data_IF_515026683219
#
_entry.id   IF_515026683219
#
_cell.length_a   1.000
_cell.length_b   1.000
_cell.length_c   1.000
_cell.angle_alpha   90.00
_cell.angle_beta   90.00
_cell.angle_gamma   90.00
#
_symmetry.space_group_name_H-M   'P 1'
#
loop_
_entity.id
_entity.type
_entity.pdbx_description
1 polymer ?
#
# COMPACT_ATOMS: atom_id res chain seq x y z
N UNK A 1 -43.94 -60.82 -35.24
CA UNK A 1 -44.40 -59.59 -34.80
C UNK A 1 -44.36 -59.55 -33.41
N UNK A 2 -42.90 -58.89 -32.64
CA UNK A 2 -42.59 -58.34 -31.70
C UNK A 2 -42.32 -56.95 -31.39
N UNK A 3 -43.28 -56.16 -31.12
CA UNK A 3 -43.10 -54.86 -30.38
C UNK A 3 -42.45 -54.64 -29.69
N UNK A 4 -40.95 -53.51 -29.34
CA UNK A 4 -40.15 -52.82 -28.38
C UNK A 4 -40.56 -52.14 -27.52
N UNK A 5 -41.44 -52.30 -26.72
CA UNK A 5 -41.53 -51.43 -25.60
C UNK A 5 -40.22 -50.48 -25.13
N UNK A 6 -39.99 -49.25 -25.75
CA UNK A 6 -39.44 -48.27 -25.39
C UNK A 6 -39.56 -48.23 -23.92
N UNK A 7 -38.92 -48.15 -23.04
CA UNK A 7 -39.14 -47.62 -21.40
C UNK A 7 -38.80 -46.10 -21.40
N UNK A 8 -39.14 -45.30 -21.26
CA UNK A 8 -38.99 -43.45 -21.30
C UNK A 8 -39.04 -43.15 -19.31
N UNK A 9 -37.85 -43.51 -18.54
CA UNK A 9 -37.57 -43.32 -17.28
C UNK A 9 -36.76 -43.06 -17.16
N UNK A 10 -35.44 -43.04 -18.31
CA UNK A 10 -33.93 -42.39 -17.80
C UNK A 10 -33.52 -41.03 -18.02
N UNK A 11 -34.11 -40.48 -18.63
CA UNK A 11 -34.33 -38.84 -19.02
C UNK A 11 -34.70 -38.13 -18.27
N UNK A 12 -35.38 -38.37 -17.35
CA UNK A 12 -36.11 -37.28 -16.63
C UNK A 12 -35.23 -37.16 -15.15
N UNK A 13 -34.05 -38.23 -15.41
CA UNK A 13 -32.99 -38.25 -13.69
C UNK A 13 -32.02 -37.33 -13.93
N UNK A 14 -31.66 -37.23 -15.45
CA UNK A 14 -30.63 -36.29 -15.42
C UNK A 14 -30.93 -35.23 -15.59
N UNK A 15 -31.83 -34.28 -15.84
CA UNK A 15 -32.41 -32.82 -15.62
C UNK A 15 -32.56 -32.17 -14.89
N UNK A 16 -32.42 -33.19 -13.31
CA UNK A 16 -32.50 -32.65 -11.79
C UNK A 16 -31.62 -32.47 -10.88
N UNK A 17 -30.26 -32.98 -11.88
CA UNK A 17 -28.86 -33.24 -10.75
C UNK A 17 -28.13 -31.91 -11.56
N UNK A 18 -28.41 -31.11 -12.34
CA UNK A 18 -27.87 -29.88 -13.16
C UNK A 18 -28.10 -28.41 -12.28
N UNK A 19 -29.25 -28.18 -11.42
CA UNK A 19 -30.32 -27.29 -10.92
C UNK A 19 -29.61 -27.18 -9.56
N UNK A 20 -28.98 -27.65 -9.00
CA UNK A 20 -28.05 -27.21 -7.21
C UNK A 20 -27.11 -27.11 -7.27
N UNK A 21 -26.38 -25.88 -8.37
CA UNK A 21 -25.20 -25.41 -7.76
C UNK A 21 -25.20 -23.90 -8.46
N UNK A 22 -26.31 -23.62 -7.46
CA UNK A 22 -26.56 -21.67 -7.19
C UNK A 22 -25.65 -21.92 -5.78
N UNK A 23 -23.98 -22.06 -5.64
CA UNK A 23 -23.67 -21.68 -4.64
C UNK A 23 -24.47 -20.36 -4.26
N UNK A 24 -25.13 -20.20 -2.78
CA UNK A 24 -26.09 -19.16 -2.69
C UNK A 24 -24.47 -18.25 -2.02
N UNK A 25 -23.77 -17.27 -2.61
CA UNK A 25 -22.88 -16.66 -1.93
C UNK A 25 -23.79 -15.57 -0.88
N UNK A 26 -23.32 -15.90 0.10
CA UNK A 26 -23.46 -15.60 1.59
C UNK A 26 -23.52 -14.34 1.33
N UNK A 27 -24.94 -13.49 0.84
CA UNK A 27 -24.53 -11.95 1.16
C UNK A 27 -24.51 -11.44 1.94
N UNK A 28 -23.55 -10.60 2.64
CA UNK A 28 -23.44 -10.12 3.67
C UNK A 28 -25.38 -9.32 4.07
N UNK A 29 -25.52 -9.62 5.49
CA UNK A 29 -26.82 -8.84 5.44
C UNK A 29 -26.59 -7.55 5.68
N UNK A 30 -27.78 -6.88 5.59
CA UNK A 30 -27.56 -5.25 5.51
C UNK A 30 -28.99 -4.64 6.22
N UNK A 31 -28.92 -4.08 7.56
CA UNK A 31 -27.61 -3.43 7.55
C UNK A 31 -26.32 -3.77 7.97
N UNK A 32 -25.28 -3.36 7.17
CA UNK A 32 -23.99 -3.85 7.97
C UNK A 32 -23.38 -2.62 8.75
N UNK A 33 -23.16 -3.08 10.03
CA UNK A 33 -22.42 -1.70 10.85
C UNK A 33 -20.93 -2.32 11.02
N UNK A 34 -20.12 -1.65 10.77
CA UNK A 34 -18.81 -1.92 10.89
C UNK A 34 -17.84 -0.77 12.00
N UNK A 35 -16.68 -1.43 12.46
CA UNK A 35 -15.76 -0.24 13.05
C UNK A 35 -14.52 -0.52 11.89
N UNK A 36 -14.47 1.38 11.42
CA UNK A 36 -13.25 1.72 10.76
C UNK A 36 -12.16 2.04 11.72
N UNK A 37 -10.71 2.18 11.36
CA UNK A 37 -9.60 2.53 12.13
C UNK A 37 -9.14 3.69 12.66
N UNK A 38 -10.64 4.42 12.54
CA UNK A 38 -10.72 5.47 13.39
C UNK A 38 -11.60 5.37 14.76
N UNK A 39 -11.88 3.86 14.84
CA UNK A 39 -12.69 3.99 15.92
C UNK A 39 -14.29 3.74 16.12
N UNK A 40 -14.30 4.65 14.53
CA UNK A 40 -15.92 4.41 14.35
C UNK A 40 -17.02 3.49 13.70
N UNK A 41 -18.06 3.38 14.48
CA UNK A 41 -19.31 3.27 13.82
C UNK A 41 -19.84 3.58 12.35
N UNK A 42 -19.86 2.95 11.54
CA UNK A 42 -20.19 3.05 10.47
C UNK A 42 -21.68 2.04 9.87
N UNK A 43 -22.45 2.45 9.72
CA UNK A 43 -23.87 1.56 8.63
C UNK A 43 -24.03 1.58 7.75
N UNK A 44 -23.84 0.46 6.84
CA UNK A 44 -24.18 0.83 5.75
C UNK A 44 -25.13 0.04 5.18
N UNK A 45 -26.48 0.24 4.66
CA UNK A 45 -27.62 0.18 4.57
C UNK A 45 -28.22 -0.68 3.06
N UNK A 46 -26.87 -0.76 2.35
CA UNK A 46 -27.14 -1.95 1.41
C UNK A 46 -25.22 -1.76 0.43
N UNK A 47 -25.46 -2.92 -0.16
CA UNK A 47 -23.87 -3.63 -0.39
C UNK A 47 -23.34 -2.08 -1.16
N UNK A 48 -22.15 -2.24 -1.40
CA UNK A 48 -21.25 -1.08 -1.65
C UNK A 48 -21.27 -1.29 -3.30
N UNK A 49 -21.39 -0.34 -4.24
CA UNK A 49 -21.61 -0.52 -5.50
C UNK A 49 -20.43 1.03 -6.63
N UNK A 50 -20.57 1.77 -5.41
CA UNK A 50 -19.71 2.61 -5.64
C UNK A 50 -18.38 3.60 -5.02
N UNK A 51 -17.27 3.40 -5.27
CA UNK A 51 -16.24 4.02 -4.20
C UNK A 51 -15.21 5.16 -4.84
N UNK A 52 -15.18 5.73 -3.48
CA UNK A 52 -14.50 7.06 -4.12
C UNK A 52 -12.85 6.92 -3.27
N UNK A 53 -11.62 6.83 -3.90
CA UNK A 53 -10.50 6.29 -2.90
C UNK A 53 -9.68 7.46 -3.22
N UNK A 54 -9.13 7.92 -2.26
CA UNK A 54 -8.43 9.09 -1.38
C UNK A 54 -7.45 9.13 -1.67
N UNK A 55 -6.57 7.58 -1.11
CA UNK A 55 -5.13 8.02 -1.09
C UNK A 55 -4.55 6.29 -2.11
N UNK A 56 -3.42 6.42 -2.06
CA UNK A 56 -2.93 5.29 -3.22
C UNK A 56 -3.12 3.64 -2.27
N UNK A 57 -2.90 4.01 -0.79
CA UNK A 57 -3.22 2.58 -0.25
C UNK A 57 -3.98 1.91 -0.20
N UNK A 58 -5.36 2.84 -0.18
CA UNK A 58 -6.88 2.51 -0.35
C UNK A 58 -7.25 1.95 -1.62
N UNK A 59 -6.56 2.78 -2.96
CA UNK A 59 -6.44 1.97 -4.01
C UNK A 59 -6.20 0.59 -4.49
N UNK A 60 -4.76 0.71 -3.94
CA UNK A 60 -3.97 -0.29 -3.94
C UNK A 60 -4.83 -1.42 -3.37
N UNK A 61 -5.93 -1.85 -2.08
CA UNK A 61 -6.54 -2.89 -1.72
C UNK A 61 -7.83 -2.42 -2.45
N UNK A 62 -8.29 -1.92 -3.21
CA UNK A 62 -9.69 -1.86 -3.88
C UNK A 62 -9.35 -2.17 -5.36
N UNK A 63 -8.35 -2.17 -5.73
CA UNK A 63 -7.96 -3.32 -6.86
C UNK A 63 -6.94 -4.58 -6.64
N UNK A 64 -6.74 -4.64 -5.60
CA UNK A 64 -5.92 -5.97 -5.10
C UNK A 64 -7.34 -7.13 -4.96
N UNK A 65 -8.17 -6.72 -4.30
CA UNK A 65 -9.74 -7.17 -4.55
C UNK A 65 -10.35 -7.30 -5.71
N UNK A 66 -9.96 -7.36 -6.68
CA UNK A 66 -10.34 -6.96 -7.54
C UNK A 66 -11.86 -6.29 -7.85
N UNK A 67 -11.98 -4.87 -7.02
CA UNK A 67 -13.42 -4.19 -6.87
C UNK A 67 -12.87 -2.64 -7.86
N UNK A 68 -11.92 -2.80 -8.76
CA UNK A 68 -11.53 -1.01 -9.42
C UNK A 68 -13.01 -0.62 -10.10
N UNK A 69 -13.60 -1.65 -10.65
CA UNK A 69 -14.89 -1.30 -11.84
C UNK A 69 -15.62 -0.39 -10.85
N UNK A 70 -16.02 -0.52 -9.56
CA UNK A 70 -16.73 0.29 -8.52
C UNK A 70 -16.22 1.09 -8.08
N UNK A 71 -14.97 1.49 -8.66
CA UNK A 71 -14.61 3.14 -8.89
C UNK A 71 -14.74 4.22 -9.49
N UNK A 72 -15.38 5.68 -8.62
CA UNK A 72 -16.21 6.13 -9.27
C UNK A 72 -15.27 7.59 -9.78
N UNK A 73 -14.60 7.34 -8.36
CA UNK A 73 -13.26 9.00 -8.00
C UNK A 73 -12.09 9.06 -7.30
N UNK A 74 -11.07 9.30 -7.39
CA UNK A 74 -10.14 9.22 -6.93
C UNK A 74 -9.47 10.62 -6.42
N UNK A 75 -8.63 10.92 -5.77
CA UNK A 75 -7.82 11.95 -5.33
C UNK A 75 -7.15 12.08 -6.40
N UNK A 76 -6.29 13.47 -6.73
CA UNK A 76 -5.37 13.87 -7.69
C UNK A 76 -4.10 12.77 -7.59
N UNK A 77 -4.05 12.84 -5.91
CA UNK A 77 -2.69 11.47 -5.64
C UNK A 77 -2.74 10.80 -6.68
N UNK A 78 -3.94 10.02 -6.56
CA UNK A 78 -3.90 8.53 -7.19
C UNK A 78 -3.89 8.67 -8.60
N UNK A 79 -4.47 10.02 -9.39
CA UNK A 79 -4.55 9.93 -10.78
C UNK A 79 -3.07 10.37 -11.32
N UNK A 80 -2.06 10.84 -10.46
CA UNK A 80 -0.91 10.98 -10.90
C UNK A 80 0.01 10.51 -11.07
N UNK A 81 -0.40 9.21 -10.09
CA UNK A 81 0.38 7.70 -10.14
C UNK A 81 -0.25 6.84 -11.32
N UNK A 82 -0.54 7.28 -12.13
CA UNK A 82 -1.68 6.69 -13.58
C UNK A 82 -0.46 5.26 -14.34
N UNK A 83 0.68 5.37 -14.14
CA UNK A 83 1.72 4.05 -14.23
C UNK A 83 1.37 3.16 -13.46
N UNK A 84 1.10 3.35 -11.92
CA UNK A 84 0.50 1.96 -11.32
C UNK A 84 -0.97 2.29 -10.98
N UNK A 85 -1.98 2.93 -12.01
CA UNK A 85 -3.35 2.86 -11.60
C UNK A 85 -3.87 3.08 -12.79
N UNK A 86 -3.22 2.49 -13.92
CA UNK A 86 -3.54 2.84 -15.36
C UNK A 86 -5.15 3.04 -15.42
N UNK A 87 -6.30 1.79 -14.64
CA UNK A 87 -8.05 1.71 -14.86
C UNK A 87 -8.21 3.12 -13.70
N UNK A 88 -7.75 3.53 -13.27
CA UNK A 88 -8.05 4.15 -12.15
C UNK A 88 -7.80 5.80 -12.30
N UNK A 89 -6.77 6.22 -13.07
CA UNK A 89 -6.82 7.51 -13.78
C UNK A 89 -7.78 8.29 -14.66
N UNK A 90 -8.05 7.12 -15.32
CA UNK A 90 -9.25 7.87 -16.30
C UNK A 90 -10.75 8.41 -15.48
N UNK A 91 -10.61 7.94 -14.26
CA UNK A 91 -12.14 8.26 -13.17
C UNK A 91 -11.72 10.13 -12.78
N UNK A 92 -13.31 10.29 -12.08
CA UNK A 92 -12.77 11.77 -12.22
C UNK A 92 -12.04 11.85 -10.52
N UNK A 93 -11.61 13.19 -10.98
CA UNK A 93 -10.73 13.92 -9.73
C UNK A 93 -11.61 14.02 -8.47
N UNK A 94 -11.21 14.19 -7.54
CA UNK A 94 -11.93 14.99 -6.51
C UNK A 94 -11.37 15.61 -5.70
N UNK A 95 -10.26 15.99 -6.07
CA UNK A 95 -8.91 17.11 -5.53
C UNK A 95 -7.75 16.06 -4.88
N UNK A 96 -7.08 17.25 -3.63
CA UNK A 96 -6.22 16.49 -2.88
C UNK A 96 -6.74 15.97 -2.22
N UNK A 97 -6.07 14.24 -1.46
CA UNK A 97 -6.37 14.04 -0.85
C UNK A 97 -6.50 14.39 0.94
N UNK A 98 -5.83 15.77 0.99
CA UNK A 98 -6.02 16.19 2.18
C UNK A 98 -6.74 17.31 1.81
N UNK A 99 -7.64 17.71 0.80
CA UNK A 99 -8.28 18.68 0.38
C UNK A 99 -9.04 18.56 -0.51
N UNK A 100 -10.34 17.83 -0.06
CA UNK A 100 -11.28 17.23 -0.72
C UNK A 100 -12.42 18.31 -1.66
N UNK A 101 -12.83 18.15 -2.88
CA UNK A 101 -13.72 18.56 -3.13
C UNK A 101 -14.87 18.47 -2.71
N UNK A 102 -15.89 18.69 -2.17
CA UNK A 102 -17.40 18.03 -1.18
C UNK A 102 -18.34 18.10 -3.04
N UNK A 103 -18.19 19.49 -3.43
CA UNK A 103 -19.41 19.32 -4.43
C UNK A 103 -19.00 18.40 -5.67
N UNK A 104 -17.89 18.56 -5.96
CA UNK A 104 -17.71 16.84 -7.10
C UNK A 104 -17.65 15.68 -6.10
N UNK A 105 -17.55 15.83 -4.75
CA UNK A 105 -18.00 14.23 -4.63
C UNK A 105 -19.45 14.15 -5.05
N UNK A 106 -20.57 15.46 -4.68
CA UNK A 106 -21.51 15.59 -4.43
C UNK A 106 -22.21 14.94 -6.11
N UNK A 107 -21.51 15.54 -6.57
CA UNK A 107 -21.93 15.28 -8.17
C UNK A 107 -21.70 14.15 -8.49
N UNK A 108 -20.72 13.20 -8.35
CA UNK A 108 -19.90 11.66 -8.52
C UNK A 108 -21.21 10.92 -7.89
N UNK A 109 -21.82 11.19 -6.67
CA UNK A 109 -22.65 10.53 -6.14
C UNK A 109 -23.88 10.19 -6.85
N UNK A 110 -24.45 11.70 -7.16
CA UNK A 110 -26.08 11.68 -8.21
C UNK A 110 -25.71 10.59 -8.68
N UNK A 111 -24.71 10.32 -9.93
CA UNK A 111 -24.51 9.51 -10.86
C UNK A 111 -25.28 9.54 -12.02
N UNK A 112 -26.06 11.01 -12.45
CA UNK A 112 -26.59 11.53 -13.02
C UNK A 112 -27.98 11.05 -12.46
N UNK A 113 -28.32 11.21 -11.17
CA UNK A 113 -29.81 11.09 -10.73
C UNK A 113 -29.78 12.51 -9.78
N UNK A 114 -31.27 12.76 -9.52
CA UNK A 114 -31.56 13.78 -8.33
C UNK A 114 -31.13 13.46 -7.17
N UNK A 115 -31.10 11.87 -6.89
CA UNK A 115 -30.82 11.70 -5.51
C UNK A 115 -29.48 10.86 -5.93
N UNK A 116 -28.84 10.88 -4.19
CA UNK A 116 -27.44 10.51 -4.10
C UNK A 116 -27.97 8.75 -3.33
N UNK A 117 -27.57 7.76 -4.25
CA UNK A 117 -28.03 6.22 -4.09
C UNK A 117 -27.04 6.14 -2.79
N UNK A 118 -27.97 5.24 -1.50
CA UNK A 118 -26.80 5.24 -0.26
C UNK A 118 -26.06 4.01 -0.71
N UNK A 119 -25.38 3.35 -1.28
CA UNK A 119 -24.76 2.19 -2.18
C UNK A 119 -23.28 2.88 -2.39
N UNK A 120 -22.98 4.11 -2.28
CA UNK A 120 -21.87 5.02 -2.33
C UNK A 120 -20.89 4.82 -1.15
N UNK A 121 -19.58 4.62 -1.22
CA UNK A 121 -18.28 5.09 -0.24
C UNK A 121 -17.21 5.99 -0.52
N UNK A 122 -16.43 6.66 0.84
CA UNK A 122 -15.40 7.28 0.79
C UNK A 122 -14.26 6.19 1.21
N UNK A 123 -12.96 5.64 0.98
CA UNK A 123 -12.01 5.38 1.68
C UNK A 123 -11.24 6.21 1.81
N UNK A 124 -10.85 6.42 2.79
CA UNK A 124 -9.35 8.04 3.06
C UNK A 124 -8.94 7.19 4.63
N UNK A 125 -8.00 8.37 4.84
CA UNK A 125 -7.03 7.80 5.71
C UNK A 125 -7.51 8.32 7.04
N UNK A 126 -7.65 7.01 8.57
CA UNK A 126 -7.99 7.52 9.76
C UNK A 126 -7.69 9.26 10.48
N UNK A 127 -6.81 9.70 10.41
CA UNK A 127 -6.11 10.18 10.53
C UNK A 127 -7.19 11.39 12.06
N UNK A 128 -6.84 10.39 12.58
CA UNK A 128 -7.52 11.52 14.09
C UNK A 128 -7.56 12.66 14.86
N UNK A 129 -8.60 13.99 14.53
CA UNK A 129 -8.11 14.72 15.08
C UNK A 129 -7.53 15.77 14.04
N UNK A 130 -7.12 15.70 12.57
CA UNK A 130 -6.73 16.11 11.59
C UNK A 130 -7.55 16.84 10.76
N UNK A 131 -7.81 17.54 9.99
CA UNK A 131 -8.41 18.23 9.70
C UNK A 131 -8.92 17.75 8.06
N UNK A 132 -8.10 17.12 7.65
CA UNK A 132 -8.37 15.87 6.72
C UNK A 132 -8.36 14.62 6.65
N UNK A 133 -8.62 14.36 7.73
CA UNK A 133 -8.89 12.76 8.73
C UNK A 133 -10.46 12.21 8.32
N UNK A 134 -10.89 11.04 8.29
CA UNK A 134 -12.16 10.45 8.06
C UNK A 134 -13.04 11.09 8.54
N UNK A 135 -13.04 11.45 10.05
CA UNK A 135 -14.03 12.06 10.96
C UNK A 135 -14.46 13.45 10.26
N UNK A 136 -12.69 14.23 9.73
CA UNK A 136 -13.50 15.47 8.78
C UNK A 136 -14.38 15.32 7.96
N UNK A 137 -13.79 14.40 7.17
CA UNK A 137 -14.39 14.01 5.58
C UNK A 137 -15.94 13.98 5.97
N UNK A 138 -16.28 12.67 6.79
CA UNK A 138 -17.42 12.64 6.94
C UNK A 138 -18.92 14.18 7.15
N UNK A 139 -17.74 14.75 8.31
CA UNK A 139 -18.38 15.81 8.67
C UNK A 139 -18.37 17.38 7.58
N UNK A 140 -18.03 16.81 6.31
CA UNK A 140 -17.77 17.97 5.19
C UNK A 140 -18.82 17.23 4.23
N UNK A 141 -19.09 16.19 4.04
CA UNK A 141 -20.50 15.60 4.12
C UNK A 141 -21.89 16.05 3.91
N UNK A 142 -21.89 16.13 5.30
CA UNK A 142 -23.03 16.07 5.79
C UNK A 142 -24.49 16.97 5.30
N UNK A 143 -24.17 17.68 4.28
CA UNK A 143 -24.99 18.31 3.27
C UNK A 143 -25.81 16.88 2.37
N UNK A 144 -24.74 15.91 2.38
CA UNK A 144 -25.35 14.34 1.45
C UNK A 144 -25.43 13.39 2.05
N UNK A 145 -27.03 13.50 2.31
CA UNK A 145 -27.44 12.22 3.26
C UNK A 145 -26.88 10.95 2.09
N UNK A 146 -26.46 9.78 2.88
CA UNK A 146 -26.01 8.04 2.27
C UNK A 146 -25.14 8.22 1.70
N UNK A 147 -23.72 9.26 1.97
CA UNK A 147 -22.48 9.31 1.41
C UNK A 147 -21.95 8.56 2.92
N UNK A 148 -21.21 7.68 2.84
CA UNK A 148 -20.25 7.22 3.99
C UNK A 148 -19.02 7.26 3.94
N UNK A 149 -18.55 7.83 5.23
CA UNK A 149 -16.94 7.88 4.95
C UNK A 149 -16.02 6.96 5.91
N UNK A 150 -15.44 6.27 5.44
CA UNK A 150 -14.48 4.78 6.05
C UNK A 150 -13.10 4.81 6.04
N UNK A 151 -12.50 5.18 7.11
CA UNK A 151 -10.88 5.30 7.97
C UNK A 151 -10.24 4.14 7.72
N UNK A 152 -9.06 3.46 6.69
CA UNK A 152 -8.42 2.45 6.74
C UNK A 152 -7.26 2.97 6.35
N UNK A 153 -6.07 2.62 7.32
CA UNK A 153 -4.73 2.99 7.17
C UNK A 153 -3.78 1.54 7.01
N UNK A 154 -4.16 1.29 6.07
CA UNK A 154 -3.26 0.11 5.10
C UNK A 154 -1.57 0.47 5.03
N UNK A 155 -0.77 1.76 5.54
CA UNK A 155 0.32 1.85 5.87
C UNK A 155 0.58 1.31 7.22
N UNK A 156 -0.43 1.07 8.00
CA UNK A 156 0.12 0.74 9.36
C UNK A 156 0.22 -1.01 9.26
N UNK A 157 1.45 -1.73 9.39
CA UNK A 157 1.56 -3.20 9.24
C UNK A 157 0.72 -3.13 10.55
N UNK A 158 0.92 -3.33 11.70
CA UNK A 158 -0.62 -3.85 12.52
C UNK A 158 -2.11 -3.88 12.11
N UNK A 159 -2.30 -2.73 11.36
CA UNK A 159 -3.72 -3.11 10.62
C UNK A 159 -4.06 -3.43 9.92
N UNK A 160 -2.97 -3.96 8.66
CA UNK A 160 -3.08 -4.35 7.51
C UNK A 160 -4.32 -5.89 7.46
N UNK A 161 -3.79 -6.65 8.10
CA UNK A 161 -4.84 -8.09 7.72
C UNK A 161 -6.53 -7.77 8.24
N UNK A 162 -6.42 -6.63 9.51
CA UNK A 162 -7.84 -6.50 9.62
C UNK A 162 -8.66 -5.87 8.75
N UNK A 163 -8.14 -4.63 8.22
CA UNK A 163 -8.33 -3.91 7.51
C UNK A 163 -8.17 -4.74 5.53
N UNK A 164 -7.98 -5.01 5.41
CA UNK A 164 -8.16 -5.94 4.53
C UNK A 164 -9.37 -7.14 4.37
N UNK A 165 -9.30 -7.95 5.08
CA UNK A 165 -10.63 -8.29 5.93
C UNK A 165 -11.81 -7.78 5.71
N UNK A 166 -11.77 -6.36 6.69
CA UNK A 166 -12.75 -5.52 6.62
C UNK A 166 -13.20 -5.12 5.20
N UNK A 167 -12.63 -4.81 4.81
CA UNK A 167 -12.18 -4.23 2.83
C UNK A 167 -13.20 -4.96 2.47
N UNK A 168 -12.53 -6.44 2.37
CA UNK A 168 -13.14 -7.26 1.38
C UNK A 168 -14.52 -7.97 1.94
N UNK A 169 -15.00 -8.03 3.47
CA UNK A 169 -16.64 -8.30 3.92
C UNK A 169 -17.43 -6.57 3.29
N UNK A 170 -16.83 -5.35 3.77
CA UNK A 170 -17.63 -4.09 2.44
C UNK A 170 -17.70 -4.48 1.33
N UNK A 171 -17.05 -5.17 0.65
CA UNK A 171 -17.34 -5.19 -1.01
C UNK A 171 -17.64 -6.65 -1.25
N UNK A 172 -17.98 -7.68 -0.55
CA UNK A 172 -18.53 -9.02 -0.59
C UNK A 172 -17.05 -9.80 -1.53
N UNK A 173 -15.61 -9.52 -0.95
CA UNK A 173 -14.64 -10.16 -1.77
C UNK A 173 -13.64 -10.59 -0.73
N UNK A 174 -14.44 -11.02 0.64
CA UNK A 174 -13.87 -11.85 1.13
C UNK A 174 -13.03 -12.72 0.99
N UNK A 175 -12.77 -13.95 -0.31
CA UNK A 175 -12.11 -14.77 -0.63
C UNK A 175 -10.91 -14.36 -1.54
N UNK A 176 -10.97 -13.22 -2.19
CA UNK A 176 -9.84 -12.25 -2.97
C UNK A 176 -9.12 -11.83 -1.32
N UNK A 177 -9.90 -11.06 -0.69
CA UNK A 177 -8.69 -10.87 0.71
C UNK A 177 -8.21 -12.20 1.60
N UNK A 178 -8.98 -13.23 1.70
CA UNK A 178 -8.33 -14.26 1.55
C UNK A 178 -6.96 -14.82 1.09
N UNK A 179 -7.29 -14.74 -0.10
CA UNK A 179 -5.85 -15.14 -1.20
C UNK A 179 -4.79 -14.33 -0.98
N UNK A 180 -5.23 -12.48 -0.78
CA UNK A 180 -3.99 -11.48 -0.37
C UNK A 180 -3.24 -11.81 0.83
N UNK A 181 -3.96 -12.49 1.75
CA UNK A 181 -3.50 -12.23 3.10
C UNK A 181 -2.57 -13.62 3.66
N UNK A 182 -3.39 -14.80 2.46
CA UNK A 182 -2.24 -15.83 2.57
C UNK A 182 -0.98 -16.23 2.12
N UNK A 183 -0.74 -14.66 0.95
CA UNK A 183 0.41 -14.95 -0.25
C UNK A 183 1.17 -13.77 1.22
N UNK A 184 0.72 -12.81 1.84
CA UNK A 184 1.33 -11.73 2.74
C UNK A 184 1.97 -12.70 3.82
N UNK A 185 1.00 -13.52 4.77
CA UNK A 185 1.57 -13.72 5.39
C UNK A 185 2.62 -15.28 4.98
N UNK A 186 3.06 -16.00 4.29
CA UNK A 186 3.75 -16.68 3.43
C UNK A 186 4.99 -15.50 3.22
N UNK A 187 4.77 -14.67 2.53
CA UNK A 187 6.21 -14.05 2.44
C UNK A 187 6.82 -13.45 3.51
N UNK A 188 5.88 -13.23 4.64
CA UNK A 188 6.47 -12.44 5.76
C UNK A 188 7.27 -13.53 6.39
N UNK A 189 6.91 -14.96 6.59
CA UNK A 189 7.16 -15.95 7.31
C UNK A 189 8.70 -16.33 6.21
N UNK A 190 8.76 -16.18 4.93
CA UNK A 190 10.31 -16.25 4.12
C UNK A 190 11.12 -15.32 4.58
N UNK A 191 10.86 -13.98 5.03
CA UNK A 191 11.35 -12.94 5.26
C UNK A 191 11.94 -13.76 6.76
N UNK A 192 11.07 -13.99 7.54
CA UNK A 192 11.43 -14.13 8.80
C UNK A 192 12.22 -15.18 9.54
N UNK A 193 12.33 -16.41 8.48
CA UNK A 193 13.11 -17.28 8.45
C UNK A 193 14.56 -17.23 8.31
N UNK A 194 14.26 -16.23 6.96
CA UNK A 194 15.55 -15.67 6.13
C UNK A 194 16.25 -15.35 6.81
N UNK A 195 16.00 -14.28 7.70
CA UNK A 195 17.14 -13.12 8.79
C UNK A 195 16.83 -13.95 10.35
N UNK A 196 16.38 -15.10 10.52
CA UNK A 196 16.40 -15.64 12.14
C UNK A 196 17.71 -16.00 12.10
N UNK A 197 18.46 -15.01 13.62
CA UNK A 197 19.76 -15.37 14.43
C UNK A 197 20.76 -14.79 13.55
N UNK A 198 20.09 -13.30 12.67
CA UNK A 198 21.20 -12.96 12.15
C UNK A 198 21.18 -11.65 13.16
N UNK A 199 22.40 -10.82 12.95
CA UNK A 199 22.24 -9.45 13.72
C UNK A 199 21.45 -8.21 13.42
N UNK A 200 21.31 -7.70 14.11
CA UNK A 200 20.22 -6.79 13.88
C UNK A 200 20.74 -5.01 13.94
N UNK A 201 21.13 -4.77 12.38
CA UNK A 201 22.11 -3.67 12.57
C UNK A 201 21.02 -2.34 12.63
N UNK A 202 22.12 -1.46 12.95
CA UNK A 202 21.12 0.03 13.47
C UNK A 202 21.38 0.74 11.98
N UNK A 203 19.75 1.54 11.82
CA UNK A 203 18.93 1.59 10.59
C UNK A 203 18.96 3.38 10.81
N UNK A 204 19.38 4.03 10.11
CA UNK A 204 19.11 5.28 9.71
C UNK A 204 18.19 5.81 8.19
N UNK A 205 16.95 6.28 8.44
CA UNK A 205 16.13 6.46 7.71
C UNK A 205 16.27 7.80 6.93
N UNK A 206 16.46 8.58 5.83
CA UNK A 206 16.21 9.69 5.53
C UNK A 206 15.11 10.09 4.89
N UNK A 207 13.89 10.36 5.32
CA UNK A 207 12.72 10.68 4.78
C UNK A 207 13.07 12.16 4.00
N UNK A 208 13.65 13.46 4.21
CA UNK A 208 13.62 14.53 3.45
C UNK A 208 14.99 15.08 4.41
N UNK A 209 15.82 15.81 3.56
CA UNK A 209 16.71 16.93 3.54
C UNK A 209 16.00 17.94 3.37
N UNK A 210 15.28 18.41 3.01
CA UNK A 210 14.90 20.13 2.80
C UNK A 210 15.20 21.15 3.61
N UNK A 211 15.51 20.76 4.72
CA UNK A 211 16.06 21.25 6.03
C UNK A 211 17.13 21.53 6.23
N UNK A 212 17.70 20.93 5.58
CA UNK A 212 19.40 20.42 5.23
C UNK A 212 20.16 19.59 6.38
N UNK A 213 21.12 19.96 6.29
CA UNK A 213 22.21 18.87 7.75
C UNK A 213 21.33 19.26 9.14
N UNK A 214 21.12 20.26 9.09
CA UNK A 214 20.81 20.28 10.81
C UNK A 214 19.03 20.21 10.76
N UNK A 215 18.47 19.84 9.90
CA UNK A 215 16.95 19.73 10.22
C UNK A 215 16.08 18.78 8.95
N UNK A 216 17.02 17.08 8.80
CA UNK A 216 16.45 16.02 8.69
C UNK A 216 15.87 15.50 9.23
N UNK A 217 14.74 14.97 7.96
CA UNK A 217 12.98 14.62 8.73
C UNK A 217 13.65 12.94 8.71
N UNK A 218 13.41 12.17 9.81
CA UNK A 218 13.04 10.71 9.88
C UNK A 218 12.23 10.19 9.96
N UNK A 219 11.98 8.93 10.24
CA UNK A 219 10.70 7.92 10.88
C UNK A 219 11.09 7.06 11.94
N UNK A 220 10.04 7.40 12.60
CA UNK A 220 10.09 7.24 14.11
C UNK A 220 8.95 5.83 13.68
N UNK A 221 8.13 5.75 15.38
CA UNK A 221 7.57 4.80 15.60
C UNK A 221 5.81 5.58 14.79
N UNK A 222 4.85 4.76 14.22
CA UNK A 222 3.94 5.13 14.08
C UNK A 222 3.95 5.82 12.86
N UNK A 223 4.83 6.06 12.26
CA UNK A 223 5.01 5.86 10.62
C UNK A 223 4.92 4.74 9.35
N UNK A 224 4.79 3.70 9.90
CA UNK A 224 4.21 2.56 9.50
C UNK A 224 5.79 1.43 9.13
N UNK A 225 6.46 2.17 8.70
CA UNK A 225 8.03 1.91 8.55
C UNK A 225 9.06 1.05 9.55
N UNK A 226 8.78 1.69 10.64
CA UNK A 226 9.25 1.00 11.85
C UNK A 226 9.14 -0.87 12.07
N UNK A 227 7.69 -1.26 11.39
CA UNK A 227 6.92 -2.28 11.71
C UNK A 227 7.61 -3.22 10.48
N UNK A 228 7.72 -2.64 8.94
CA UNK A 228 8.74 -2.60 7.53
C UNK A 228 9.78 -3.12 8.25
N UNK A 229 10.37 -2.40 8.77
CA UNK A 229 11.85 -2.14 9.21
C UNK A 229 12.53 -3.49 10.34
N UNK A 230 11.52 -3.61 11.33
CA UNK A 230 11.39 -4.51 12.39
C UNK A 230 11.42 -6.03 11.71
N UNK A 231 10.41 -5.99 10.65
CA UNK A 231 10.12 -7.52 10.04
C UNK A 231 11.40 -7.61 9.30
N UNK A 232 11.93 -7.10 8.62
CA UNK A 232 13.26 -7.18 8.25
C UNK A 232 14.47 -7.43 8.95
N UNK A 233 14.47 -7.17 10.14
CA UNK A 233 15.11 -7.67 11.45
C UNK A 233 16.39 -6.29 11.54
N UNK A 234 15.85 -5.25 10.90
CA UNK A 234 16.45 -4.17 11.73
C UNK A 234 16.22 -3.50 12.55
N UNK A 235 17.12 -2.18 13.11
CA UNK A 235 16.66 -1.99 14.49
C UNK A 235 16.46 -0.15 13.86
N UNK A 236 15.68 0.11 14.05
CA UNK A 236 15.38 1.82 13.59
C UNK A 236 16.07 2.87 14.84
N UNK A 237 17.25 3.78 14.39
CA UNK A 237 17.84 4.43 15.20
C UNK A 237 17.11 5.32 15.65
N UNK A 238 15.69 5.92 15.13
CA UNK A 238 14.77 6.76 15.68
C UNK A 238 13.60 6.23 16.31
N UNK A 239 13.36 5.23 16.43
CA UNK A 239 12.69 4.24 17.51
C UNK A 239 11.91 4.73 18.86
N UNK A 240 12.80 5.51 19.57
CA UNK A 240 12.88 5.80 20.91
C UNK A 240 12.26 7.69 20.69
N UNK A 241 12.51 8.27 19.76
CA UNK A 241 11.54 9.71 19.41
C UNK A 241 9.96 9.57 18.96
N UNK A 242 9.18 10.46 19.93
CA UNK A 242 8.26 10.07 20.31
C UNK A 242 6.99 10.59 19.38
N UNK A 243 7.63 10.95 17.75
CA UNK A 243 7.14 11.45 16.50
C UNK A 243 6.91 10.34 15.47
N UNK A 244 6.19 10.29 14.87
CA UNK A 244 6.20 8.98 13.33
C UNK A 244 7.12 9.89 12.76
N UNK A 245 7.41 10.93 12.30
CA UNK A 245 8.33 11.94 11.59
C UNK A 245 9.26 12.79 12.12
N UNK A 246 10.11 12.61 13.66
CA UNK A 246 10.92 13.15 14.16
C UNK A 246 11.94 14.31 13.03
N UNK A 247 12.24 15.44 13.38
CA UNK A 247 14.16 16.36 13.13
C UNK A 247 14.88 15.85 14.05
N UNK A 248 15.60 15.23 13.10
CA UNK A 248 17.15 15.00 13.93
C UNK A 248 18.11 16.26 12.95
N UNK A 249 19.35 16.19 13.66
CA UNK A 249 20.65 16.78 13.01
C UNK A 249 21.12 15.33 12.99
N UNK A 250 22.16 16.09 11.86
CA UNK A 250 23.38 14.97 11.51
C UNK A 250 23.96 14.61 12.45
N UNK A 251 24.92 15.85 13.69
CA UNK A 251 25.62 15.36 14.47
C UNK A 251 24.85 14.11 15.48
N UNK A 252 23.42 14.09 15.25
CA UNK A 252 22.97 13.57 16.35
C UNK A 252 22.45 11.92 15.31
N UNK A 253 22.63 12.10 14.06
CA UNK A 253 22.79 10.96 13.51
C UNK A 253 24.62 9.89 13.75
N UNK A 254 25.43 10.92 13.72
CA UNK A 254 26.98 10.44 13.80
C UNK A 254 26.63 9.96 14.87
N UNK A 255 25.93 10.55 16.08
CA UNK A 255 26.14 9.66 17.43
C UNK A 255 25.51 8.17 17.70
N UNK A 256 24.45 8.10 17.15
CA UNK A 256 23.37 6.70 16.87
C UNK A 256 24.34 5.81 15.90
N UNK A 257 25.43 6.25 14.96
CA UNK A 257 26.20 5.03 14.31
C UNK A 257 25.56 4.38 13.50
N UNK A 258 24.93 4.76 12.74
CA UNK A 258 23.52 3.96 12.08
C UNK A 258 24.71 2.88 11.40
N UNK A 259 24.66 1.68 11.08
CA UNK A 259 25.43 0.58 10.17
C UNK A 259 24.81 0.39 8.77
N UNK A 260 23.79 0.81 8.28
CA UNK A 260 23.04 0.99 7.36
C UNK A 260 22.25 2.35 7.46
N UNK A 261 22.21 2.93 5.65
CA UNK A 261 21.46 4.50 5.67
C UNK A 261 21.09 4.60 4.79
N UNK A 262 19.66 4.68 4.23
CA UNK A 262 18.51 4.47 3.26
C UNK A 262 18.00 5.90 3.44
N UNK A 263 18.27 6.31 2.22
CA UNK A 263 17.28 7.74 1.74
C UNK A 263 16.15 7.62 0.53
N UNK A 264 15.20 7.70 1.21
CA UNK A 264 13.98 7.76 0.45
C UNK A 264 14.05 8.68 -0.88
N UNK A 265 13.14 8.20 -1.56
CA UNK A 265 13.32 9.12 -3.38
C UNK A 265 11.54 9.14 -3.41
N UNK A 266 10.85 9.92 -3.45
CA UNK A 266 9.54 10.31 -3.91
C UNK A 266 9.88 11.20 -5.10
N UNK A 267 8.28 11.10 -5.95
CA UNK A 267 8.38 12.18 -6.93
C UNK A 267 7.49 12.86 -5.75
N UNK A 268 7.55 14.55 -6.17
CA UNK A 268 7.85 14.92 -7.98
C UNK A 268 9.00 16.30 -7.86
N UNK A 269 10.34 15.93 -7.05
CA UNK A 269 11.47 16.51 -7.71
C UNK A 269 11.83 17.26 -9.04
N UNK A 270 11.39 16.34 -10.06
CA UNK A 270 11.65 16.23 -11.39
C UNK A 270 13.46 16.06 -11.63
N UNK A 271 14.47 15.60 -10.50
CA UNK A 271 15.20 15.33 -10.33
C UNK A 271 16.11 14.48 -10.36
N UNK A 272 15.41 13.38 -9.43
CA UNK A 272 15.97 11.73 -9.54
C UNK A 272 14.84 10.64 -9.58
N UNK A 273 15.08 10.59 -10.79
CA UNK A 273 13.76 9.31 -11.35
C UNK A 273 14.59 8.23 -10.94
N UNK A 274 13.03 7.51 -10.06
CA UNK A 274 12.99 5.97 -9.98
C UNK A 274 11.77 5.18 -9.96
N UNK A 275 11.87 3.90 -9.83
CA UNK A 275 11.04 3.08 -10.08
C UNK A 275 10.25 3.26 -11.31
N UNK A 276 8.38 3.79 -10.95
CA UNK A 276 7.73 4.43 -11.69
C UNK A 276 7.82 5.08 -12.95
N UNK A 277 8.85 6.18 -12.16
CA UNK A 277 8.56 7.55 -12.92
C UNK A 277 10.19 7.28 -13.73
N UNK A 278 11.27 6.28 -13.57
CA UNK A 278 12.19 6.39 -14.15
C UNK A 278 11.89 6.46 -15.74
N UNK A 279 12.73 6.75 -16.31
CA UNK A 279 13.35 6.89 -18.07
C UNK A 279 13.79 5.44 -17.96
N UNK A 280 13.81 4.46 -19.49
CA UNK A 280 13.92 3.64 -19.72
C UNK A 280 15.16 3.18 -19.78
N UNK A 281 15.97 4.21 -19.37
CA UNK A 281 17.09 4.95 -20.02
C UNK A 281 18.33 3.61 -18.91
N UNK A 282 17.74 3.43 -17.62
CA UNK A 282 18.99 3.15 -16.65
C UNK A 282 19.68 4.35 -16.20
N UNK A 283 19.43 5.53 -16.18
CA UNK A 283 20.30 6.17 -16.33
C UNK A 283 20.24 6.51 -14.30
N UNK A 284 21.58 6.08 -13.80
CA UNK A 284 21.44 5.92 -11.98
C UNK A 284 22.70 7.08 -11.71
N UNK A 285 22.85 7.94 -12.37
CA UNK A 285 23.81 9.09 -12.37
C UNK A 285 23.26 9.95 -11.16
N UNK A 286 22.27 10.50 -11.45
CA UNK A 286 21.04 10.66 -10.45
C UNK A 286 21.24 10.52 -8.92
N UNK A 287 20.95 9.04 -8.68
CA UNK A 287 21.02 8.24 -7.94
C UNK A 287 22.19 7.87 -6.86
N UNK A 288 23.29 8.20 -7.57
CA UNK A 288 24.79 8.17 -7.29
C UNK A 288 24.92 9.50 -6.67
N UNK A 289 24.59 10.20 -7.31
CA UNK A 289 24.35 11.48 -6.75
C UNK A 289 24.05 12.00 -5.38
N UNK A 290 22.77 11.65 -4.68
CA UNK A 290 22.18 11.78 -3.81
C UNK A 290 23.08 10.71 -2.95
N UNK A 291 23.28 9.31 -3.25
CA UNK A 291 24.57 8.78 -2.26
C UNK A 291 25.63 9.52 -1.57
N UNK A 292 26.30 10.39 -2.65
CA UNK A 292 27.43 10.64 -2.95
C UNK A 292 27.21 11.98 -1.59
N UNK A 293 25.90 12.52 -1.69
CA UNK A 293 26.08 13.86 -0.73
C UNK A 293 25.58 13.58 0.49
N UNK A 294 25.65 12.51 1.20
CA UNK A 294 25.45 11.71 2.03
C UNK A 294 27.08 11.35 2.48
N UNK A 295 27.71 10.69 1.47
CA UNK A 295 29.28 10.52 1.77
C UNK A 295 29.95 11.53 2.31
N UNK A 296 29.71 12.95 1.49
CA UNK A 296 30.43 14.15 1.60
C UNK A 296 30.19 14.32 3.06
N UNK A 297 28.90 14.42 3.52
CA UNK A 297 28.62 15.19 4.97
C UNK A 297 29.72 15.16 5.75
N UNK A 298 30.22 15.55 6.62
CA UNK A 298 31.51 15.86 7.51
C UNK A 298 31.10 14.79 8.47
N UNK A 299 31.99 14.25 8.71
CA UNK A 299 32.02 13.16 9.24
C UNK A 299 31.87 11.52 8.91
N UNK A 300 31.11 11.97 7.90
CA UNK A 300 30.57 10.86 7.49
C UNK A 300 31.27 9.27 7.01
N UNK A 301 32.32 9.63 6.47
CA UNK A 301 33.98 8.50 6.58
C UNK A 301 33.78 7.64 7.84
N UNK A 302 33.72 8.35 9.27
CA UNK A 302 33.48 7.58 10.77
C UNK A 302 32.32 6.38 10.43
N UNK A 303 31.32 6.66 9.83
CA UNK A 303 30.04 6.05 10.33
C UNK A 303 30.42 4.31 9.60
N UNK A 304 29.62 3.13 10.75
CA UNK A 304 29.98 1.90 10.04
C UNK A 304 29.59 1.54 8.81
N UNK A 305 27.96 2.53 8.43
CA UNK A 305 27.02 2.40 6.74
C UNK A 305 27.93 2.93 5.82
N UNK A 306 28.78 3.75 6.12
CA UNK A 306 29.99 4.16 5.08
C UNK A 306 30.77 3.32 4.68
N UNK A 307 31.51 3.20 6.04
CA UNK A 307 32.92 1.81 5.77
C UNK A 307 32.47 0.65 5.10
N UNK A 308 30.91 0.14 5.34
CA UNK A 308 30.34 -0.68 4.92
C UNK A 308 30.05 -0.99 3.33
N UNK A 309 30.01 0.58 2.97
CA UNK A 309 28.97 0.60 1.66
C UNK A 309 27.37 0.83 1.53
N UNK A 310 27.11 0.43 3.12
CA UNK A 310 25.84 -0.02 3.55
C UNK A 310 24.89 1.61 3.01
N UNK A 311 24.73 2.22 2.30
CA UNK A 311 23.95 3.50 1.77
C UNK A 311 23.14 3.50 0.68
N UNK A 312 22.10 3.06 1.27
CA UNK A 312 20.80 3.12 -0.47
C UNK A 312 20.10 3.96 -0.98
N UNK A 313 19.84 4.32 -2.50
CA UNK A 313 18.74 4.97 -2.23
C UNK A 313 17.40 4.01 -2.42
N UNK A 314 16.29 4.60 -2.35
CA UNK A 314 15.25 3.35 -2.25
C UNK A 314 13.61 4.43 -3.18
N UNK A 315 13.40 3.76 -3.97
CA UNK A 315 11.42 4.06 -4.60
C UNK A 315 10.85 4.05 -3.01
N UNK A 316 9.76 4.79 -2.65
CA UNK A 316 9.30 4.85 -1.41
C UNK A 316 8.47 3.72 -1.82
N UNK A 317 7.68 3.84 -3.44
CA UNK A 317 6.34 3.03 -3.59
C UNK A 317 6.61 1.38 -3.57
N UNK A 318 7.87 0.81 -2.87
CA UNK A 318 8.02 -0.53 -2.22
C UNK A 318 7.77 -0.94 -1.27
N UNK A 319 7.62 0.45 -0.14
CA UNK A 319 7.92 0.72 1.24
C UNK A 319 6.86 0.59 2.23
N UNK A 320 5.73 0.73 1.47
CA UNK A 320 4.40 1.07 2.47
C UNK A 320 3.33 0.30 2.13
N UNK A 321 2.02 0.36 2.74
CA UNK A 321 0.43 0.47 2.17
C UNK A 321 1.08 -1.41 2.15
N UNK A 322 -0.33 -1.89 1.04
CA UNK A 322 -0.29 -3.62 0.82
C UNK A 322 0.78 -4.33 0.34
N UNK A 323 2.17 -3.36 -0.03
CA UNK A 323 3.06 -3.96 -0.52
C UNK A 323 4.28 -3.93 0.27
N UNK A 324 3.99 -3.70 1.86
CA UNK A 324 4.89 -3.94 2.96
C UNK A 324 5.88 -5.50 2.78
N UNK A 325 5.57 -6.13 2.15
CA UNK A 325 6.20 -7.50 2.67
C UNK A 325 6.73 -7.45 1.20
N UNK A 326 6.84 -6.81 0.11
CA UNK A 326 7.54 -6.19 -0.73
C UNK A 326 9.10 -5.64 -0.21
N UNK A 327 8.63 -4.24 0.26
CA UNK A 327 9.72 -3.72 1.70
C UNK A 327 10.56 -4.59 2.40
N UNK A 328 9.90 -5.19 2.88
CA UNK A 328 10.52 -6.28 3.97
C UNK A 328 11.33 -7.10 3.66
N UNK A 329 10.73 -7.68 2.36
CA UNK A 329 11.98 -8.22 1.89
C UNK A 329 13.65 -7.41 1.00
N UNK A 330 13.37 -6.84 0.27
CA UNK A 330 14.08 -5.35 0.13
C UNK A 330 14.98 -5.21 1.09
N UNK A 331 14.48 -4.71 1.96
CA UNK A 331 15.31 -4.26 3.42
C UNK A 331 15.90 -5.25 4.05
N UNK A 332 15.24 -6.65 4.09
CA UNK A 332 15.73 -7.58 4.30
C UNK A 332 17.29 -8.29 3.84
N UNK A 333 17.24 -8.12 2.91
CA UNK A 333 17.98 -8.21 1.71
C UNK A 333 18.93 -7.15 1.62
N UNK A 334 19.16 -5.98 1.50
CA UNK A 334 19.71 -4.85 1.60
C UNK A 334 20.77 -5.28 2.69
N UNK A 335 20.00 -4.95 4.25
CA UNK A 335 20.72 -5.28 5.34
C UNK A 335 21.36 -6.78 5.74
N UNK A 336 20.79 -7.82 5.16
CA UNK A 336 21.31 -9.04 5.17
C UNK A 336 22.04 -9.74 3.62
N UNK A 337 22.54 -9.01 3.28
CA UNK A 337 23.17 -10.24 1.62
C UNK A 337 23.27 -11.35 1.81
N UNK A 338 23.85 -12.03 2.69
CA UNK A 338 23.54 -13.19 3.11
C UNK A 338 21.97 -14.23 3.13
N UNK A 339 20.90 -12.97 3.48
CA UNK A 339 19.42 -14.40 3.68
C UNK A 339 19.23 -14.25 2.20
N UNK A 340 18.62 -15.89 1.96
CA UNK A 340 18.32 -16.36 0.60
C UNK A 340 16.56 -15.93 0.36
N UNK A 341 16.46 -14.45 -0.16
CA UNK A 341 15.42 -14.16 -0.54
C UNK A 341 15.67 -12.95 -1.71
N UNK A 342 14.74 -13.10 -2.74
CA UNK A 342 14.87 -12.30 -4.47
C UNK A 342 13.41 -11.19 -3.79
N UNK A 343 13.75 -10.17 -3.78
CA UNK A 343 12.79 -9.15 -3.45
C UNK A 343 12.28 -9.08 -4.86
N UNK A 344 13.05 -9.07 -6.20
CA UNK A 344 12.55 -8.84 -7.10
C UNK A 344 11.34 -9.55 -7.54
N UNK A 345 11.34 -11.06 -6.97
CA UNK A 345 10.23 -12.11 -7.32
C UNK A 345 9.20 -11.81 -6.70
N UNK A 346 9.20 -11.45 -5.63
CA UNK A 346 8.13 -10.64 -4.49
C UNK A 346 7.58 -9.44 -5.01
N UNK A 347 8.11 -8.70 -5.20
CA UNK A 347 7.86 -7.35 -6.43
C UNK A 347 6.93 -7.49 -7.12
N UNK A 348 7.24 -8.71 -8.07
CA UNK A 348 7.02 -8.97 -9.51
C UNK A 348 5.53 -9.95 -9.27
N UNK A 349 5.59 -10.86 -8.31
CA UNK A 349 4.24 -11.17 -7.83
C UNK A 349 3.10 -10.27 -7.44
N UNK A 350 3.64 -9.60 -6.57
CA UNK A 350 2.91 -8.28 -5.72
C UNK A 350 2.03 -7.77 -7.31
N UNK A 351 2.84 -7.39 -7.99
CA UNK A 351 2.53 -6.26 -9.39
C UNK A 351 1.69 -7.23 -10.30
N UNK A 352 1.52 -8.14 -10.09
CA UNK A 352 0.77 -9.17 -11.01
C UNK A 352 -0.46 -9.44 -10.28
N UNK A 353 -0.59 -9.52 -8.82
CA UNK A 353 -2.08 -9.31 -8.24
C UNK A 353 -2.26 -7.72 -8.26
N UNK A 354 -2.36 -6.58 -9.03
CA UNK A 354 -2.39 -5.77 -9.43
C UNK A 354 -2.90 -5.56 -10.62
N UNK A 355 -2.86 -6.82 -11.68
CA UNK A 355 -2.46 -6.69 -12.98
C UNK A 355 -1.47 -6.09 -13.47
N UNK A 356 -0.18 -5.93 -12.96
CA UNK A 356 0.94 -5.04 -13.75
C UNK A 356 1.72 -5.60 -13.72
N UNK A 357 2.66 -5.88 -14.98
CA UNK A 357 3.79 -6.00 -15.02
C UNK A 357 5.43 -5.20 -14.21
N UNK A 358 6.69 -6.23 -13.89
CA UNK A 358 7.57 -5.23 -13.36
C UNK A 358 8.27 -4.60 -14.45
N UNK A 359 7.92 -3.25 -14.83
CA UNK A 359 8.45 -2.08 -15.48
C UNK A 359 9.88 -2.18 -15.92
N UNK A 360 10.46 -2.82 -17.16
CA UNK A 360 11.21 -2.77 -17.85
C UNK A 360 12.10 -1.96 -17.17
N UNK A 361 13.91 -2.14 -16.97
CA UNK A 361 14.70 -1.48 -17.33
C UNK A 361 14.70 0.13 -16.06
N UNK A 362 14.13 -0.69 -14.99
CA UNK A 362 13.84 0.65 -13.73
C UNK A 362 14.41 0.06 -12.57
N UNK A 363 14.99 1.18 -11.85
CA UNK A 363 15.91 0.94 -10.81
C UNK A 363 14.68 1.47 -9.12
N UNK A 364 14.69 0.02 -8.62
CA UNK A 364 13.38 0.70 -7.41
C UNK A 364 14.56 0.70 -6.29
N UNK A 365 15.72 0.00 -5.89
CA UNK A 365 16.92 0.39 -5.10
C UNK A 365 18.06 0.64 -5.93
N UNK A 366 18.90 1.65 -5.20
CA UNK A 366 20.19 1.88 -5.71
C UNK A 366 20.96 2.38 -4.33
N UNK A 367 22.55 1.46 -4.49
CA UNK A 367 22.91 0.50 -5.47
C UNK A 367 21.97 -0.67 -6.10
N UNK A 368 21.93 -1.12 -6.78
CA UNK A 368 21.22 -2.63 -7.54
C UNK A 368 21.62 -3.60 -6.63
N UNK A 369 20.40 -4.65 -6.14
CA UNK A 369 21.16 -5.85 -5.37
C UNK A 369 21.75 -7.04 -6.20
N UNK A 370 22.68 -7.45 -5.88
CA UNK A 370 24.06 -8.01 -6.83
C UNK A 370 23.39 -9.09 -6.51
N UNK A 371 22.93 -9.79 -7.74
CA UNK A 371 22.68 -11.19 -8.18
C UNK A 371 21.34 -11.33 -8.68
N UNK A 372 20.12 -9.87 -8.83
CA UNK A 372 18.86 -9.85 -9.59
C UNK A 372 19.52 -9.92 -11.09
N UNK A 373 19.33 -10.91 -11.55
CA UNK A 373 19.30 -11.10 -13.82
C UNK A 373 18.02 -11.11 -13.48
#
# INVERSE_FOLDING_TARGET
>A
MNRAKISIPAIILLALLVSLSSIAALGADYPMTITDSAGREVTLQMPVERIIVTNSDAASAVVMLGAADKVVGISESIKNQGYYFPELKKKQSVGKWNALDYEMIGEIAKGGEDKIVPNIIIIGYSYPGKSYGIAAVQKGLSSFENINAIGLDFYQPENMTKEVELLGKILGKEAEAEDFLSWHNEQSEKVANAVAGLNKPKVYVEWSSTGGIGALSTLGVGSGFDGVLREANGFNIAKDLNEAYPKVTWEWILTQSPEAIIVRQTQPSGQTQMGWEQSPSKDTVKLEAVRNEVLARAGAGGLPAVKSGKIFVIDWSVMNGLNQEVGATYLAKLLHPEADLDPVSVHTEYLKRLGLDMPEGRTFVYPELSGSK
#
